data_IF_845850709508
#
_entry.id   IF_845850709508
#
_cell.length_a   1.000
_cell.length_b   1.000
_cell.length_c   1.000
_cell.angle_alpha   90.00
_cell.angle_beta   90.00
_cell.angle_gamma   90.00
#
_symmetry.space_group_name_H-M   'P 1'
#
loop_
_entity.id
_entity.type
_entity.pdbx_description
1 polymer ?
#
# COMPACT_ATOMS: atom_id res chain seq x y z
N UNK A 1 6.47 -16.01 -21.10
CA UNK A 1 6.39 -14.81 -20.45
C UNK A 1 7.88 -14.02 -20.05
N UNK A 2 8.27 -13.31 -21.32
CA UNK A 2 9.87 -12.96 -20.97
C UNK A 2 10.37 -13.20 -19.30
N UNK A 3 11.33 -13.67 -18.92
CA UNK A 3 11.83 -13.62 -17.75
C UNK A 3 13.00 -12.32 -17.62
N UNK A 4 12.45 -11.56 -18.17
CA UNK A 4 12.99 -10.26 -17.65
C UNK A 4 13.32 -10.30 -15.98
N UNK A 5 14.55 -10.01 -15.65
CA UNK A 5 14.51 -9.43 -13.62
C UNK A 5 14.17 -8.12 -13.86
N UNK A 6 13.17 -8.28 -12.63
CA UNK A 6 12.91 -6.26 -12.98
C UNK A 6 13.90 -5.64 -12.23
N UNK A 7 14.41 -4.61 -12.84
CA UNK A 7 14.64 -3.63 -12.31
C UNK A 7 14.75 -3.04 -10.65
N UNK A 8 16.16 -2.91 -9.89
CA UNK A 8 15.79 -2.75 -8.36
C UNK A 8 14.75 -1.76 -8.08
N UNK A 9 14.90 -0.70 -8.97
CA UNK A 9 13.52 0.20 -8.15
C UNK A 9 12.54 -0.16 -9.14
N UNK A 10 11.90 -0.77 -10.26
CA UNK A 10 10.73 -1.57 -10.47
C UNK A 10 10.15 -2.75 -9.23
N UNK A 11 11.11 -3.21 -8.92
CA UNK A 11 10.80 -4.65 -7.80
C UNK A 11 10.55 -3.90 -6.19
N UNK A 12 11.15 -2.87 -5.98
CA UNK A 12 10.47 -1.82 -4.70
C UNK A 12 9.48 -1.34 -4.94
N UNK A 13 8.91 -1.12 -5.87
CA UNK A 13 7.65 -0.19 -6.49
C UNK A 13 6.73 -1.57 -6.15
N UNK A 14 7.22 -3.00 -6.96
CA UNK A 14 5.66 -3.87 -6.45
C UNK A 14 5.92 -4.49 -5.37
N UNK A 15 7.04 -4.33 -4.46
CA UNK A 15 6.74 -4.83 -3.09
C UNK A 15 6.31 -3.88 -1.90
N UNK A 16 6.30 -2.46 -2.56
CA UNK A 16 5.70 -1.55 -1.40
C UNK A 16 4.38 -1.57 -1.96
N UNK A 17 3.38 -1.71 -2.95
CA UNK A 17 2.22 -2.26 -3.39
C UNK A 17 1.67 -3.19 -2.80
N UNK A 18 2.38 -4.43 -2.70
CA UNK A 18 2.29 -5.58 -2.28
C UNK A 18 1.92 -5.37 -0.69
N UNK A 19 2.83 -4.66 0.07
CA UNK A 19 2.67 -4.29 1.59
C UNK A 19 1.35 -3.75 1.73
N UNK A 20 1.14 -3.02 0.63
CA UNK A 20 0.20 -1.62 0.99
C UNK A 20 -1.10 -2.70 0.80
N UNK A 21 -1.67 -3.66 0.01
CA UNK A 21 -2.78 -4.05 -0.41
C UNK A 21 -2.92 -5.54 -0.78
N UNK A 22 -2.00 -6.12 -0.45
CA UNK A 22 -1.38 -7.43 -0.91
C UNK A 22 -1.61 -8.21 -2.70
N UNK A 23 -2.05 -8.91 -2.77
CA UNK A 23 -1.23 -9.63 -4.17
C UNK A 23 -2.14 -8.44 -5.69
N UNK A 24 -3.27 -7.79 -5.07
CA UNK A 24 -4.36 -7.09 -6.14
C UNK A 24 -3.96 -5.21 -5.59
N UNK A 25 -2.33 -5.31 -5.67
CA UNK A 25 -2.02 -3.90 -5.23
C UNK A 25 -1.95 -2.67 -5.93
N UNK A 26 -1.98 -2.75 -7.30
CA UNK A 26 -2.14 -1.36 -8.34
C UNK A 26 -3.08 -1.03 -8.21
N UNK A 27 -4.42 -0.73 -7.85
CA UNK A 27 -5.67 0.31 -8.10
C UNK A 27 -5.44 0.80 -6.74
N UNK A 28 -4.58 -0.30 -5.45
CA UNK A 28 -4.82 0.53 -3.83
C UNK A 28 -3.60 1.62 -4.50
N UNK A 29 -2.09 1.25 -4.90
CA UNK A 29 -0.84 2.08 -4.96
C UNK A 29 -1.63 3.08 -6.03
N UNK A 30 -2.20 3.00 -6.96
CA UNK A 30 -2.48 4.25 -7.70
C UNK A 30 -3.15 5.34 -7.37
N UNK A 31 -4.04 4.90 -6.32
CA UNK A 31 -5.11 5.89 -5.77
C UNK A 31 -4.07 6.43 -4.85
N UNK A 32 -3.43 5.68 -4.17
CA UNK A 32 -1.86 6.29 -2.90
C UNK A 32 -0.92 7.42 -3.72
N UNK A 33 -0.64 7.16 -5.04
CA UNK A 33 0.24 7.70 -5.20
C UNK A 33 0.13 8.85 -6.37
N UNK A 34 -1.13 8.96 -7.05
CA UNK A 34 -1.30 9.47 -7.98
C UNK A 34 -1.12 9.17 -9.65
N UNK A 35 -0.31 8.04 -9.27
CA UNK A 35 -0.11 7.01 -10.44
C UNK A 35 -1.03 6.49 -11.48
N UNK A 36 -1.18 6.33 -12.62
CA UNK A 36 -2.07 5.57 -13.65
C UNK A 36 -1.46 4.23 -13.52
N UNK A 37 -3.00 3.47 -13.01
CA UNK A 37 -2.23 1.90 -12.97
C UNK A 37 -2.03 1.14 -13.78
N UNK A 38 -2.49 1.25 -15.17
CA UNK A 38 -2.08 0.54 -16.44
C UNK A 38 0.08 1.63 -16.01
N UNK A 39 0.32 2.43 -15.87
CA UNK A 39 2.08 2.60 -15.64
C UNK A 39 2.05 1.54 -14.76
N UNK A 40 1.67 1.04 -13.10
CA UNK A 40 1.99 0.18 -12.53
C UNK A 40 1.90 -0.95 -12.99
N UNK A 41 1.41 -1.65 -13.52
CA UNK A 41 1.00 -2.61 -14.56
C UNK A 41 2.37 -3.11 -15.13
N UNK A 42 2.51 -1.96 -16.23
CA UNK A 42 4.23 -2.08 -17.11
C UNK A 42 5.21 -2.08 -16.20
N UNK A 43 5.29 -1.40 -15.22
CA UNK A 43 6.54 -1.31 -14.04
C UNK A 43 6.60 -3.41 -13.65
N UNK A 44 5.85 -3.59 -13.59
CA UNK A 44 5.19 -4.59 -12.20
C UNK A 44 5.67 -5.76 -13.61
N UNK A 45 5.59 -5.28 -15.05
CA UNK A 45 5.70 -6.42 -15.67
C UNK A 45 7.31 -6.45 -16.40
N UNK A 46 7.76 -5.21 -16.03
CA UNK A 46 9.12 -5.04 -16.33
C UNK A 46 9.44 -3.84 -17.74
N UNK A 47 8.30 -3.90 -17.96
CA UNK A 47 8.02 -3.57 -19.76
C UNK A 47 8.07 -2.23 -19.90
N UNK A 48 8.15 -1.76 -18.68
CA UNK A 48 8.77 0.07 -18.64
C UNK A 48 9.25 0.34 -16.58
N UNK A 49 10.48 1.31 -16.56
CA UNK A 49 11.36 1.49 -15.50
C UNK A 49 10.18 2.83 -15.06
N UNK A 50 10.26 2.35 -13.85
CA UNK A 50 9.79 3.95 -12.92
C UNK A 50 11.36 4.98 -12.99
N UNK A 51 10.30 6.00 -13.67
CA UNK A 51 11.01 7.34 -13.73
C UNK A 51 11.07 8.03 -12.13
N UNK A 52 12.43 8.72 -12.02
CA UNK A 52 12.36 9.49 -10.58
C UNK A 52 10.95 10.35 -10.41
N UNK A 53 9.89 10.75 -11.02
CA UNK A 53 8.72 11.61 -10.93
C UNK A 53 7.78 10.21 -10.64
N UNK A 54 7.54 9.50 -10.94
CA UNK A 54 7.11 8.10 -10.72
C UNK A 54 7.19 7.21 -9.21
N UNK A 55 8.96 7.59 -8.92
CA UNK A 55 9.03 6.89 -7.99
C UNK A 55 8.92 7.70 -6.78
N UNK A 56 9.01 9.02 -7.03
CA UNK A 56 8.99 9.69 -6.14
C UNK A 56 7.62 9.86 -5.51
N UNK A 57 7.00 9.74 -6.62
CA UNK A 57 4.56 9.82 -6.02
C UNK A 57 4.36 8.87 -5.58
N UNK A 58 5.33 7.73 -6.11
CA UNK A 58 5.26 6.50 -5.16
C UNK A 58 5.59 6.39 -3.78
N UNK A 59 6.92 7.00 -3.43
CA UNK A 59 7.58 7.03 -2.05
C UNK A 59 6.36 8.15 -1.39
N UNK A 60 6.25 8.77 -1.70
CA UNK A 60 5.31 10.22 -1.17
C UNK A 60 3.79 9.85 -1.04
N UNK A 61 2.77 8.81 -1.42
CA UNK A 61 1.76 8.59 -1.56
C UNK A 61 2.11 7.55 -0.92
N UNK A 62 3.07 6.34 -0.41
CA UNK A 62 3.28 5.64 0.65
C UNK A 62 3.06 6.04 1.96
N UNK A 63 3.86 7.13 2.48
CA UNK A 63 4.09 8.02 3.22
C UNK A 63 2.96 8.72 3.90
N UNK A 64 1.73 9.37 2.79
CA UNK A 64 0.65 9.71 3.47
C UNK A 64 -0.48 8.62 3.42
N UNK A 65 -0.60 7.41 2.92
CA UNK A 65 -0.83 5.70 3.47
C UNK A 65 -1.02 5.57 4.35
N UNK A 66 0.47 5.38 4.72
CA UNK A 66 0.75 5.25 6.38
C UNK A 66 0.20 5.81 7.79
N UNK A 67 0.07 7.01 7.51
CA UNK A 67 -0.33 7.96 8.05
C UNK A 67 -1.68 8.07 7.86
N UNK A 68 -2.54 7.78 6.94
CA UNK A 68 -4.07 7.14 7.48
C UNK A 68 -4.29 6.06 7.85
N UNK A 69 -3.28 5.05 7.72
CA UNK A 69 -3.61 4.20 7.57
C UNK A 69 -3.40 3.98 9.41
N UNK A 70 -2.84 4.47 10.14
CA UNK A 70 -2.18 4.55 11.41
C UNK A 70 -3.56 5.25 11.91
N UNK A 71 -4.07 6.03 11.30
CA UNK A 71 -5.54 6.70 12.00
C UNK A 71 -6.33 5.89 12.22
N UNK A 72 -6.53 5.15 11.12
CA UNK A 72 -7.79 4.35 10.79
C UNK A 72 -7.35 3.20 11.56
N UNK A 73 -6.61 2.23 11.60
CA UNK A 73 -6.22 1.31 12.99
C UNK A 73 -6.68 1.79 14.47
N UNK A 74 -6.23 3.08 14.55
CA UNK A 74 -7.03 3.78 16.10
C UNK A 74 -8.35 3.76 16.21
N UNK A 75 -8.90 4.36 15.41
CA UNK A 75 -10.38 3.90 15.02
C UNK A 75 -10.74 2.83 15.33
N UNK A 76 -10.57 1.91 14.59
CA UNK A 76 -10.72 0.85 14.88
C UNK A 76 -10.43 -0.21 16.16
N UNK A 77 -9.59 0.27 16.67
CA UNK A 77 -9.45 -0.46 18.02
C UNK A 77 -10.27 0.51 18.63
N UNK A 78 -10.86 1.39 18.95
CA UNK A 78 -11.82 2.38 19.64
C UNK A 78 -12.82 1.34 19.56
N UNK A 79 -13.56 1.42 18.19
CA UNK A 79 -14.94 0.50 18.02
C UNK A 79 -14.48 -0.90 19.03
N UNK A 80 -13.45 -1.54 18.37
CA UNK A 80 -13.54 -2.81 18.69
C UNK A 80 -13.84 -2.65 20.68
N UNK A 81 -12.87 -1.97 21.13
CA UNK A 81 -12.75 -2.00 22.67
C UNK A 81 -14.39 -1.73 23.10
N UNK A 82 -15.20 -0.26 22.42
CA UNK A 82 -16.35 -0.04 22.83
C UNK A 82 -17.25 -1.81 22.91
N UNK A 83 -17.20 -2.47 21.63
CA UNK A 83 -17.93 -3.76 21.32
C UNK A 83 -18.11 -4.32 22.72
N UNK A 84 -16.52 -4.65 22.61
CA UNK A 84 -16.06 -5.90 23.57
C UNK A 84 -16.13 -5.43 25.37
N UNK A 85 -16.33 -3.64 25.43
CA UNK A 85 -17.16 -3.63 27.15
C UNK A 85 -18.95 -3.35 27.41
N UNK A 86 -19.61 -3.50 25.64
CA UNK A 86 -20.81 -3.47 26.01
C UNK A 86 -21.26 -5.32 26.37
N UNK A 87 -19.81 -6.06 26.01
CA UNK A 87 -20.13 -7.28 26.25
C UNK A 87 -20.08 -7.81 27.70
N UNK A 88 -19.15 -6.70 28.30
CA UNK A 88 -18.32 -7.47 29.70
C UNK A 88 -17.32 -7.46 29.17
N UNK A 89 -16.75 -7.92 28.14
CA UNK A 89 -15.01 -8.89 27.98
C UNK A 89 -13.84 -7.82 28.21
N UNK A 90 -14.17 -6.84 28.50
CA UNK A 90 -12.94 -6.04 28.88
C UNK A 90 -12.29 -6.37 30.51
N UNK A 91 -12.08 -7.41 30.65
CA UNK A 91 -11.06 -7.64 32.13
C UNK A 91 -10.02 -6.55 31.57
N UNK A 92 -9.71 -5.69 33.20
CA UNK A 92 -8.69 -4.94 33.31
C UNK A 92 -7.09 -5.75 33.62
N UNK A 93 -6.56 -5.96 32.85
CA UNK A 93 -5.07 -6.18 33.26
C UNK A 93 -4.30 -5.25 33.54
#
# INVERSE_FOLDING_TARGET
MSDRKLSSRSARVVAAGEALAGERWQSALARASGVKQQLLAMIASGEREPTDDVYRKVAAGLKKEAVRLARTSGRVHDMADRMLSELGELEED
#
